data_IF_836151244455
#
_entry.id   IF_836151244455
#
_cell.length_a   1.000
_cell.length_b   1.000
_cell.length_c   1.000
_cell.angle_alpha   90.00
_cell.angle_beta   90.00
_cell.angle_gamma   90.00
#
_symmetry.space_group_name_H-M   'P 1'
#
loop_
_entity.id
_entity.type
_entity.pdbx_description
1 polymer ?
#
# COMPACT_ATOMS: atom_id res chain seq x y z
N UNK A 1 -3.19 -3.04 -3.01
CA UNK A 1 -2.18 -2.20 -2.28
C UNK A 1 -3.56 -1.31 -1.04
N UNK A 2 -3.18 -2.67 0.27
CA UNK A 2 -3.47 -2.08 1.15
C UNK A 2 -2.64 -1.15 2.60
N UNK A 3 -1.20 -1.26 1.97
CA UNK A 3 -0.35 -0.63 3.10
C UNK A 3 0.17 -1.66 4.00
N UNK A 4 0.01 -2.88 4.27
CA UNK A 4 0.22 -3.77 4.76
C UNK A 4 0.10 -4.94 4.00
N UNK A 5 1.63 -5.11 4.06
CA UNK A 5 1.82 -6.70 3.11
C UNK A 5 1.80 -7.82 3.67
N UNK A 6 1.58 -8.27 4.91
CA UNK A 6 1.71 -9.32 5.66
C UNK A 6 -0.21 -9.40 5.12
N UNK A 7 -1.26 -8.31 5.71
CA UNK A 7 -2.78 -8.66 5.06
C UNK A 7 -2.72 -8.86 3.89
N UNK A 8 -1.71 -8.28 3.16
CA UNK A 8 -1.93 -8.44 1.65
C UNK A 8 -1.48 -9.94 0.92
N UNK A 9 -0.55 -10.92 1.57
CA UNK A 9 0.23 -12.36 1.33
C UNK A 9 -1.18 -12.93 1.91
N UNK A 10 -1.97 -12.43 3.18
CA UNK A 10 -3.05 -13.01 3.68
C UNK A 10 -4.40 -13.04 2.78
N UNK A 11 -4.67 -12.29 2.20
CA UNK A 11 -5.90 -11.73 1.39
C UNK A 11 -5.84 -12.05 0.54
N UNK A 12 -4.44 -11.89 -0.56
CA UNK A 12 -4.21 -11.77 -1.82
C UNK A 12 -3.80 -13.13 -2.23
N UNK A 13 -2.34 -13.23 -1.51
CA UNK A 13 -1.77 -14.43 -2.09
C UNK A 13 -2.26 -15.52 -2.03
N UNK A 14 -2.97 -15.81 -1.32
CA UNK A 14 -3.48 -17.23 -1.20
C UNK A 14 -4.16 -17.17 -3.03
N UNK A 15 -4.40 -16.29 -3.70
CA UNK A 15 -5.08 -16.48 -5.20
C UNK A 15 -4.06 -16.32 -5.83
N UNK A 16 -3.23 -15.13 -5.97
CA UNK A 16 -1.82 -15.14 -6.73
C UNK A 16 -0.72 -15.99 -6.86
N UNK A 17 -0.72 -16.54 -4.85
CA UNK A 17 0.70 -17.71 -5.03
C UNK A 17 0.26 -18.88 -6.05
N UNK A 18 -0.74 -19.28 -5.83
CA UNK A 18 -1.48 -20.59 -6.85
C UNK A 18 -1.02 -20.16 -8.22
N UNK A 19 -1.43 -19.23 -8.92
CA UNK A 19 -1.44 -18.56 -10.10
C UNK A 19 -0.28 -18.58 -10.56
N UNK A 20 0.74 -17.82 -9.78
CA UNK A 20 1.60 -17.65 -10.46
C UNK A 20 2.71 -19.56 -10.26
N UNK A 21 2.48 -19.94 -9.17
CA UNK A 21 2.79 -21.26 -9.32
C UNK A 21 2.49 -21.99 -10.81
N UNK A 22 0.94 -22.14 -11.09
CA UNK A 22 0.49 -22.70 -12.06
C UNK A 22 1.35 -21.98 -13.36
N UNK A 23 1.56 -20.86 -13.49
CA UNK A 23 2.28 -20.55 -14.66
C UNK A 23 3.87 -20.54 -14.82
N UNK A 24 4.19 -21.47 -13.73
CA UNK A 24 5.57 -22.07 -14.10
C UNK A 24 6.79 -21.29 -12.96
N UNK A 25 6.43 -20.50 -12.06
CA UNK A 25 7.32 -20.42 -10.50
C UNK A 25 7.28 -20.99 -9.72
N UNK A 26 8.21 -20.96 -8.91
CA UNK A 26 8.28 -22.10 -7.89
C UNK A 26 7.97 -21.23 -6.40
N UNK A 27 7.63 -22.47 -5.75
CA UNK A 27 6.93 -21.97 -4.64
C UNK A 27 7.20 -21.41 -3.89
N UNK A 28 8.86 -20.37 -3.50
CA UNK A 28 9.73 -19.43 -3.07
C UNK A 28 9.55 -17.92 -3.66
N UNK A 29 10.03 -18.68 -4.87
CA UNK A 29 10.14 -17.63 -5.64
C UNK A 29 8.54 -16.34 -5.71
N UNK A 30 7.57 -17.75 -6.22
CA UNK A 30 5.97 -17.10 -6.17
C UNK A 30 5.48 -16.23 -4.70
N UNK A 31 6.36 -16.69 -3.56
CA UNK A 31 5.81 -16.07 -2.20
C UNK A 31 6.53 -14.75 -1.95
N UNK A 32 8.08 -14.65 -2.18
CA UNK A 32 9.17 -13.69 -2.86
C UNK A 32 8.27 -12.80 -3.52
N UNK A 33 7.81 -13.07 -4.78
CA UNK A 33 7.28 -11.62 -5.30
C UNK A 33 5.69 -11.35 -4.64
N UNK A 34 5.10 -12.13 -4.19
CA UNK A 34 4.21 -11.49 -3.54
C UNK A 34 3.99 -10.60 -2.67
N UNK A 35 5.12 -10.87 -1.63
CA UNK A 35 5.73 -10.12 -0.66
C UNK A 35 6.32 -8.97 -0.82
N UNK A 36 7.44 -8.73 -2.05
CA UNK A 36 7.90 -7.58 -2.40
C UNK A 36 6.76 -6.62 -2.87
N UNK A 37 6.02 -7.37 -4.20
CA UNK A 37 5.02 -6.36 -4.18
C UNK A 37 4.23 -5.61 -3.41
N UNK A 38 3.53 -6.65 -2.46
CA UNK A 38 2.96 -5.91 -1.24
C UNK A 38 3.53 -4.94 -0.24
N UNK A 39 4.78 -4.71 -0.26
CA UNK A 39 5.99 -4.22 0.89
C UNK A 39 5.53 -2.89 -0.05
N UNK A 40 5.42 -2.96 -1.27
CA UNK A 40 5.59 -1.46 -2.32
C UNK A 40 3.78 -0.79 -2.09
N UNK A 41 2.98 -1.66 -1.44
CA UNK A 41 1.79 -0.68 -1.46
C UNK A 41 1.86 0.37 -0.16
N UNK A 42 2.83 0.21 0.58
CA UNK A 42 3.53 0.99 1.68
C UNK A 42 3.71 2.43 1.75
N UNK A 43 4.27 2.20 0.26
CA UNK A 43 5.22 3.25 -0.47
C UNK A 43 3.83 4.29 -1.60
N UNK A 44 3.01 3.24 -2.27
CA UNK A 44 2.17 3.50 -3.10
C UNK A 44 0.50 4.38 -2.80
N UNK A 45 1.29 5.91 -3.16
CA UNK A 45 -0.20 6.79 -3.05
C UNK A 45 -1.32 6.03 -3.48
N UNK A 46 -2.53 6.44 -3.41
CA UNK A 46 -2.86 7.42 -2.40
C UNK A 46 -3.00 6.61 -1.15
N UNK A 47 -2.53 5.60 -0.89
CA UNK A 47 -3.45 4.85 0.36
C UNK A 47 -1.81 4.52 1.67
N UNK A 48 -0.95 4.43 1.00
CA UNK A 48 0.32 4.16 1.64
C UNK A 48 -0.36 3.43 3.00
N UNK A 49 1.38 3.25 3.40
CA UNK A 49 1.51 2.81 5.22
C UNK A 49 1.09 4.05 6.34
N UNK A 50 1.21 3.03 7.92
CA UNK A 50 1.11 4.11 8.95
C UNK A 50 2.19 4.73 8.67
N UNK A 51 3.45 4.88 8.32
CA UNK A 51 4.66 5.45 8.19
C UNK A 51 4.20 6.95 7.61
N UNK A 52 3.64 7.14 6.47
CA UNK A 52 3.31 8.44 5.27
C UNK A 52 2.43 9.15 6.48
N UNK A 53 1.64 8.96 7.33
CA UNK A 53 1.16 9.84 8.57
C UNK A 53 1.93 10.27 9.53
N UNK A 54 2.97 9.37 10.09
CA UNK A 54 4.14 9.49 11.14
C UNK A 54 4.49 10.89 9.91
N UNK A 55 5.02 10.24 9.03
CA UNK A 55 6.46 11.52 8.19
C UNK A 55 5.22 12.82 8.05
N UNK A 56 4.06 12.90 7.75
CA UNK A 56 3.45 14.09 7.84
C UNK A 56 3.08 15.17 9.18
N UNK A 57 3.17 14.06 10.24
CA UNK A 57 3.29 15.03 11.37
C UNK A 57 4.40 15.43 11.99
N UNK A 58 5.47 14.51 11.89
CA UNK A 58 6.68 14.94 12.30
C UNK A 58 6.98 16.08 11.44
N UNK A 59 7.09 15.68 9.95
CA UNK A 59 7.67 17.27 8.99
C UNK A 59 6.55 18.69 8.99
N UNK A 60 5.42 18.38 10.11
CA UNK A 60 4.33 19.46 9.79
C UNK A 60 3.88 19.85 8.37
N UNK A 61 3.84 18.61 7.59
CA UNK A 61 3.81 18.69 6.35
C UNK A 61 1.92 18.32 5.53
N UNK A 62 1.57 18.52 5.01
CA UNK A 62 0.17 18.42 4.23
C UNK A 62 0.61 16.61 3.92
N UNK A 63 -0.47 16.07 4.44
CA UNK A 63 -0.32 14.73 3.82
C UNK A 63 -0.26 14.38 2.27
N UNK A 64 -1.19 15.46 1.19
CA UNK A 64 -1.03 15.80 -0.02
C UNK A 64 0.49 15.59 -0.83
N UNK A 65 1.36 16.38 0.37
CA UNK A 65 2.54 16.52 -0.04
C UNK A 65 3.39 15.28 -0.15
N UNK A 66 3.55 14.89 0.86
CA UNK A 66 3.86 13.35 1.20
C UNK A 66 3.24 12.65 0.38
N UNK A 67 2.35 12.42 -0.03
CA UNK A 67 1.25 11.62 -1.67
C UNK A 67 2.44 11.74 -2.74
N UNK A 68 2.81 13.51 -2.86
CA UNK A 68 3.02 13.69 -4.23
C UNK A 68 4.75 13.60 -4.50
N UNK A 69 5.11 13.88 -2.94
CA UNK A 69 7.21 13.13 -3.12
C UNK A 69 6.97 11.85 -3.44
N UNK A 70 6.24 11.07 -2.51
CA UNK A 70 6.41 9.34 -2.51
C UNK A 70 5.70 8.96 -3.89
N UNK A 71 5.23 9.68 -4.88
CA UNK A 71 4.92 9.08 -6.11
C UNK A 71 6.07 8.29 -7.03
N UNK A 72 7.42 9.40 -7.43
CA UNK A 72 8.23 9.16 -7.69
C UNK A 72 9.25 7.86 -7.39
N UNK A 73 9.68 7.34 -6.09
CA UNK A 73 10.15 6.34 -5.30
C UNK A 73 9.14 5.43 -5.64
N UNK A 74 7.81 5.26 -6.02
CA UNK A 74 6.79 4.49 -5.51
C UNK A 74 7.13 3.41 -7.36
N UNK A 75 6.88 4.84 -8.12
CA UNK A 75 7.04 4.28 -9.17
C UNK A 75 8.07 3.31 -9.48
N UNK A 76 9.10 4.08 -9.45
CA UNK A 76 10.83 3.64 -9.20
C UNK A 76 10.66 1.89 -8.51
N UNK A 77 10.17 1.78 -7.40
CA UNK A 77 10.03 0.72 -6.97
C UNK A 77 9.57 -0.42 -7.90
N UNK A 78 8.24 -0.17 -8.11
CA UNK A 78 7.07 -0.95 -8.88
C UNK A 78 7.68 -1.52 -10.49
N UNK A 79 8.66 -0.60 -10.72
CA UNK A 79 9.68 -0.50 -12.31
C UNK A 79 10.45 -1.28 -12.02
N UNK A 80 10.53 -1.16 -10.43
CA UNK A 80 11.93 -2.48 -10.34
C UNK A 80 11.68 -3.97 -10.07
N UNK A 81 10.82 -3.54 -9.34
CA UNK A 81 9.77 -5.31 -9.31
C UNK A 81 9.55 -5.64 -10.29
N UNK A 82 8.92 -5.03 -11.00
CA UNK A 82 8.21 -5.61 -12.91
C UNK A 82 9.44 -6.33 -13.51
N UNK A 83 10.53 -5.26 -13.71
CA UNK A 83 11.43 -5.67 -14.10
C UNK A 83 12.61 -7.17 -13.86
N UNK A 84 12.21 -6.70 -12.26
CA UNK A 84 13.00 -8.04 -11.56
C UNK A 84 12.10 -9.30 -12.02
N UNK A 85 10.74 -9.32 -12.14
CA UNK A 85 9.83 -10.67 -12.13
C UNK A 85 9.96 -10.89 -13.67
N UNK A 86 9.90 -10.30 -14.71
CA UNK A 86 10.31 -10.77 -16.10
C UNK A 86 11.45 -11.24 -16.55
N UNK A 87 12.89 -10.57 -15.49
CA UNK A 87 13.87 -11.17 -16.04
C UNK A 87 13.81 -12.92 -14.97
N UNK A 88 13.35 -12.92 -13.99
CA UNK A 88 13.13 -14.00 -13.58
C UNK A 88 12.18 -15.23 -14.09
N UNK A 89 11.55 -14.70 -14.75
CA UNK A 89 10.58 -15.53 -15.87
C UNK A 89 11.49 -15.90 -16.81
N UNK A 90 12.18 -14.96 -17.50
CA UNK A 90 13.34 -15.18 -18.64
C UNK A 90 14.02 -16.30 -18.41
N UNK A 91 14.53 -16.05 -17.20
CA UNK A 91 15.81 -16.48 -16.46
C UNK A 91 15.32 -18.82 -16.78
N UNK A 92 13.63 -18.78 -16.01
CA UNK A 92 13.05 -19.80 -15.72
C UNK A 92 12.47 -20.60 -17.29
N UNK A 93 12.70 -19.76 -17.86
CA UNK A 93 11.51 -20.19 -19.02
C UNK A 93 10.52 -20.21 -19.02
N UNK A 94 9.66 -19.14 -18.45
CA UNK A 94 8.14 -19.45 -17.88
C UNK A 94 7.25 -18.71 -19.62
N UNK A 95 6.90 -19.64 -20.33
CA UNK A 95 5.86 -19.20 -20.97
C UNK A 95 5.02 -18.32 -20.75
N UNK A 96 4.63 -17.14 -21.47
CA UNK A 96 3.31 -16.43 -21.06
C UNK A 96 1.95 -17.44 -21.07
N UNK A 97 0.87 -16.87 -20.21
CA UNK A 97 -0.87 -17.40 -20.74
C UNK A 97 -1.21 -17.21 -21.83
N UNK A 98 -1.71 -18.41 -22.10
CA UNK A 98 -2.56 -19.14 -23.59
C UNK A 98 -3.48 -17.64 -23.23
N UNK A 99 -3.44 -17.03 -24.74
CA UNK A 99 -4.73 -15.84 -24.50
C UNK A 99 -5.64 -16.27 -24.41
N UNK A 100 -6.72 -17.62 -24.44
CA UNK A 100 -7.54 -18.13 -24.49
C UNK A 100 -7.98 -17.98 -22.56
N UNK A 101 -7.41 -18.08 -22.07
CA UNK A 101 -7.01 -18.12 -20.59
C UNK A 101 -7.06 -16.59 -19.81
N UNK A 102 -6.95 -15.42 -20.55
CA UNK A 102 -6.52 -14.40 -20.16
C UNK A 102 -8.26 -13.79 -20.67
N UNK A 103 -9.27 -13.29 -19.34
CA UNK A 103 -10.23 -12.58 -19.31
C UNK A 103 -10.37 -11.55 -20.60
N UNK A 104 -11.26 -10.95 -21.34
CA UNK A 104 -11.23 -9.81 -21.87
C UNK A 104 -11.54 -8.90 -20.97
N UNK A 105 -10.51 -7.79 -21.46
CA UNK A 105 -10.78 -6.38 -20.31
C UNK A 105 -11.99 -5.95 -20.18
N UNK A 106 -12.67 -5.91 -21.25
CA UNK A 106 -14.36 -5.50 -21.43
C UNK A 106 -15.36 -6.12 -20.41
N UNK A 107 -15.17 -7.54 -20.40
CA UNK A 107 -15.65 -7.82 -19.50
C UNK A 107 -15.04 -7.59 -18.00
N UNK A 108 -14.11 -7.77 -17.36
CA UNK A 108 -13.47 -7.47 -16.14
C UNK A 108 -14.02 -6.30 -16.00
N UNK A 109 -13.79 -5.14 -16.37
CA UNK A 109 -14.85 -3.91 -16.49
C UNK A 109 -15.76 -3.48 -16.36
N UNK A 110 -16.74 -4.38 -16.97
CA UNK A 110 -18.10 -4.29 -16.86
C UNK A 110 -19.00 -4.93 -15.69
N UNK A 111 -18.06 -6.23 -14.88
CA UNK A 111 -17.97 -7.17 -13.85
C UNK A 111 -17.77 -6.28 -12.71
N UNK A 112 -16.68 -5.66 -12.79
CA UNK A 112 -16.08 -4.81 -11.97
C UNK A 112 -15.58 -3.12 -11.51
N UNK A 113 -16.19 -2.58 -12.19
CA UNK A 113 -16.09 -1.39 -12.26
C UNK A 113 -16.52 -0.31 -11.12
N UNK A 114 -17.45 -1.06 -10.25
CA UNK A 114 -18.09 -0.21 -9.31
C UNK A 114 -16.84 -0.84 -7.63
N UNK A 115 -16.08 -1.54 -8.11
CA UNK A 115 -14.69 -1.26 -7.31
C UNK A 115 -14.07 -0.24 -7.33
N UNK A 116 -14.02 0.22 -8.56
CA UNK A 116 -13.29 1.45 -8.38
C UNK A 116 -14.07 3.07 -7.64
N UNK A 117 -15.26 2.91 -7.30
CA UNK A 117 -15.80 3.98 -6.39
C UNK A 117 -15.07 4.77 -5.31
N UNK A 118 -14.73 3.31 -4.20
CA UNK A 118 -14.24 3.82 -3.59
C UNK A 118 -13.04 4.43 -4.20
N UNK A 119 -12.06 3.89 -4.58
CA UNK A 119 -10.99 5.18 -4.42
C UNK A 119 -11.11 6.18 -5.13
N UNK A 120 -11.83 6.36 -6.25
CA UNK A 120 -12.49 7.87 -7.00
C UNK A 120 -12.70 8.55 -5.55
N UNK A 121 -13.32 8.24 -4.80
CA UNK A 121 -13.93 8.85 -3.50
C UNK A 121 -12.69 9.73 -2.72
N UNK A 122 -12.16 8.32 -2.64
CA UNK A 122 -10.87 9.01 -1.74
C UNK A 122 -9.78 9.77 -2.37
N UNK A 123 -9.90 9.82 -3.71
CA UNK A 123 -9.17 10.47 -4.38
C UNK A 123 -9.44 12.08 -4.38
N UNK A 124 -10.76 12.41 -5.10
CA UNK A 124 -11.81 13.08 -4.93
C UNK A 124 -11.95 13.91 -3.59
N UNK A 125 -11.66 13.37 -2.61
CA UNK A 125 -12.56 13.99 -1.30
C UNK A 125 -10.63 14.66 -0.49
N UNK A 126 -9.44 13.92 -0.96
CA UNK A 126 -8.21 14.19 -0.66
C UNK A 126 -8.31 15.52 -1.50
N UNK A 127 -8.21 15.50 -2.52
CA UNK A 127 -7.04 16.25 -3.62
C UNK A 127 -8.25 17.52 -4.07
N UNK A 128 -9.54 17.11 -4.67
CA UNK A 128 -10.42 18.23 -4.81
C UNK A 128 -11.22 19.00 -3.30
N UNK A 129 -11.74 18.24 -2.40
CA UNK A 129 -12.37 18.93 -1.08
C UNK A 129 -11.24 18.89 -0.58
N UNK A 130 -9.98 18.51 -0.39
CA UNK A 130 -8.76 18.77 0.72
C UNK A 130 -9.52 18.43 2.16
N UNK A 131 -9.81 17.41 2.32
CA UNK A 131 -10.50 16.91 3.56
C UNK A 131 -9.17 16.26 4.23
N UNK A 132 -9.28 16.24 5.49
CA UNK A 132 -8.10 15.41 6.05
C UNK A 132 -8.15 14.04 5.63
N UNK A 133 -6.93 12.93 5.57
CA UNK A 133 -6.66 12.08 4.77
C UNK A 133 -7.82 11.12 5.92
N UNK A 134 -8.29 10.82 7.29
CA UNK A 134 -8.82 10.30 7.99
C UNK A 134 -10.26 10.45 7.58
N UNK A 135 -10.91 11.90 7.13
CA UNK A 135 -12.45 11.89 7.15
C UNK A 135 -12.54 11.26 5.26
N UNK A 136 -11.51 11.23 4.43
CA UNK A 136 -11.23 11.13 3.24
C UNK A 136 -11.33 9.56 2.95
N UNK A 137 -10.74 8.91 4.14
CA UNK A 137 -10.78 7.25 4.31
C UNK A 137 -11.94 6.78 4.72
N UNK A 138 -12.87 7.45 6.05
CA UNK A 138 -13.87 7.07 6.72
C UNK A 138 -15.05 7.26 5.27
N UNK A 139 -14.92 8.05 4.21
CA UNK A 139 -15.83 8.12 3.27
C UNK A 139 -15.60 6.89 2.83
N UNK A 140 -14.46 6.99 1.73
CA UNK A 140 -13.63 5.81 1.21
C UNK A 140 -14.85 4.44 2.13
N UNK A 141 -14.45 4.02 2.74
CA UNK A 141 -15.08 3.44 3.83
C UNK A 141 -16.47 2.83 3.44
N UNK A 142 -17.02 3.97 3.85
CA UNK A 142 -18.68 3.86 3.29
C UNK A 142 -19.33 3.04 2.39
N UNK A 143 -18.23 3.72 1.41
CA UNK A 143 -18.68 3.86 0.14
C UNK A 143 -18.07 2.25 -0.48
N UNK A 144 -17.36 1.51 0.24
CA UNK A 144 -17.19 0.07 -0.23
C UNK A 144 -18.43 -0.26 0.96
N UNK A 145 -18.68 -0.11 1.98
CA UNK A 145 -19.81 -1.29 2.27
C UNK A 145 -21.11 -0.89 1.47
N UNK A 146 -21.19 0.35 0.83
CA UNK A 146 -22.53 0.47 0.36
C UNK A 146 -22.59 -0.39 -1.17
N UNK A 147 -21.75 -0.18 -1.56
CA UNK A 147 -20.84 -0.85 -3.36
C UNK A 147 -21.20 -2.50 -2.93
N UNK A 148 -20.55 -3.09 -1.74
CA UNK A 148 -20.56 -4.17 -1.87
C UNK A 148 -21.81 -4.88 -1.29
N UNK A 149 -22.78 -3.90 -0.68
CA UNK A 149 -24.31 -4.37 -0.11
C UNK A 149 -25.11 -4.19 -1.50
N UNK A 150 -25.12 -3.47 -2.31
CA UNK A 150 -25.85 -2.41 -3.52
C UNK A 150 -25.89 -3.29 -4.45
N UNK A 151 -24.19 -3.75 -5.22
CA UNK A 151 -24.45 -4.21 -6.26
C UNK A 151 -23.70 -5.93 -5.56
N UNK A 152 -22.77 -6.11 -5.03
CA UNK A 152 -22.39 -7.74 -4.52
C UNK A 152 -21.33 -7.89 -5.53
N UNK A 153 -20.65 -9.23 -5.88
CA UNK A 153 -20.10 -9.54 -6.76
C UNK A 153 -20.57 -10.98 -7.64
N UNK A 154 -20.25 -11.25 -8.45
CA UNK A 154 -20.72 -12.74 -9.00
C UNK A 154 -22.10 -13.31 -7.97
N UNK A 155 -23.65 -12.07 -7.85
CA UNK A 155 -24.28 -13.16 -7.16
C UNK A 155 -24.27 -13.08 -5.38
N UNK A 156 -23.01 -12.75 -5.10
CA UNK A 156 -22.72 -12.99 -3.50
C UNK A 156 -22.48 -11.35 -2.76
N UNK A 157 -23.79 -11.17 -2.47
CA UNK A 157 -23.73 -9.67 -1.50
C UNK A 157 -23.04 -9.99 0.00
N UNK A 158 -22.40 -8.70 0.92
CA UNK A 158 -21.94 -9.37 1.96
C UNK A 158 -23.22 -8.64 2.98
N UNK A 159 -23.17 -9.68 3.97
CA UNK A 159 -24.31 -9.82 5.09
C UNK A 159 -23.69 -8.62 6.07
N UNK A 160 -25.01 -8.44 6.79
CA UNK A 160 -23.99 -7.65 7.94
C UNK A 160 -23.22 -8.39 9.20
N UNK A 161 -23.55 -9.38 9.21
CA UNK A 161 -22.49 -9.87 9.94
C UNK A 161 -20.76 -10.14 9.37
N UNK A 162 -20.73 -10.44 8.37
CA UNK A 162 -19.86 -9.89 7.06
C UNK A 162 -19.02 -8.89 7.49
N UNK A 163 -19.89 -7.70 7.56
CA UNK A 163 -19.49 -6.13 7.62
C UNK A 163 -19.13 -5.58 8.94
N UNK A 164 -19.72 -6.39 9.83
CA UNK A 164 -18.94 -6.52 11.77
C UNK A 164 -17.21 -7.16 11.56
N UNK A 165 -17.64 -8.14 10.88
CA UNK A 165 -16.10 -8.81 11.21
C UNK A 165 -15.05 -8.17 10.44
N UNK A 166 -15.79 -7.31 9.32
CA UNK A 166 -14.72 -6.50 8.97
C UNK A 166 -14.39 -5.49 9.76
N UNK A 167 -15.14 -5.12 10.36
CA UNK A 167 -15.03 -4.00 11.06
C UNK A 167 -14.17 -4.80 12.73
N UNK A 168 -14.34 -5.34 13.22
CA UNK A 168 -13.93 -6.01 14.13
C UNK A 168 -12.14 -6.57 13.54
N UNK A 169 -11.94 -6.77 12.75
CA UNK A 169 -10.43 -6.72 11.44
C UNK A 169 -10.17 -5.84 11.86
N UNK A 170 -10.64 -4.86 11.51
CA UNK A 170 -10.13 -3.44 11.33
C UNK A 170 -9.63 -2.73 12.57
N UNK A 171 -10.55 -3.09 13.63
CA UNK A 171 -9.89 -2.38 14.82
C UNK A 171 -8.94 -3.31 15.08
N UNK A 172 -9.08 -4.90 15.14
CA UNK A 172 -7.16 -5.50 15.71
C UNK A 172 -5.89 -5.00 14.67
N UNK A 173 -6.35 -4.72 13.48
CA UNK A 173 -5.56 -4.20 12.92
C UNK A 173 -4.98 -2.31 13.35
N UNK A 174 -5.78 -1.70 13.53
CA UNK A 174 -5.59 -0.57 14.21
C UNK A 174 -5.02 -0.41 15.75
N UNK A 175 -5.05 -1.67 16.45
CA UNK A 175 -4.31 -1.55 17.38
C UNK A 175 -2.61 -1.54 17.12
N UNK A 176 -1.92 -2.81 16.18
CA UNK A 176 -0.74 -2.68 15.59
C UNK A 176 -0.40 -1.15 15.60
N UNK A 177 -0.86 -0.40 14.51
CA UNK A 177 -1.06 0.88 14.14
C UNK A 177 -0.50 1.86 15.43
N UNK A 178 -1.77 1.33 16.09
CA UNK A 178 -1.16 2.83 17.62
C UNK A 178 -0.31 2.17 17.87
N UNK A 179 0.56 0.90 18.39
CA UNK A 179 1.88 0.60 19.26
C UNK A 179 2.88 0.80 18.64
N UNK A 180 2.55 1.10 16.81
CA UNK A 180 3.73 1.30 16.15
C UNK A 180 3.64 3.18 16.30
N UNK A 181 2.94 3.83 16.21
CA UNK A 181 2.94 5.21 16.42
C UNK A 181 3.12 5.53 17.84
N UNK A 182 2.95 4.81 18.92
CA UNK A 182 3.61 4.92 20.58
C UNK A 182 4.84 4.85 20.58
N UNK A 183 5.78 3.65 19.72
CA UNK A 183 6.85 3.42 20.00
C UNK A 183 7.79 4.44 19.04
N UNK A 184 7.43 4.69 17.94
CA UNK A 184 7.62 5.98 17.03
C UNK A 184 8.07 7.59 18.09
N UNK A 185 6.78 7.51 18.35
CA UNK A 185 6.67 9.10 19.24
C UNK A 185 7.83 8.78 20.48
N UNK A 186 8.03 7.47 21.61
CA UNK A 186 8.82 7.98 22.71
C UNK A 186 10.43 7.56 21.96
N UNK A 187 10.54 6.72 20.74
CA UNK A 187 12.14 7.33 19.91
C UNK A 187 12.25 8.57 19.72
N UNK A 188 11.02 9.30 19.25
CA UNK A 188 11.21 10.91 18.84
C UNK A 188 11.78 11.68 20.28
N UNK A 189 10.59 11.50 21.05
CA UNK A 189 10.89 11.98 22.72
C UNK A 189 12.61 11.98 23.07
N UNK A 190 12.92 10.76 23.13
CA UNK A 190 13.96 10.31 23.73
C UNK A 190 15.27 10.95 22.73
N UNK A 191 15.19 11.37 21.38
CA UNK A 191 15.89 11.94 20.44
C UNK A 191 15.90 13.46 20.80
N UNK A 192 14.71 13.83 20.89
CA UNK A 192 14.68 15.65 21.01
C UNK A 192 15.06 15.91 22.83
N UNK A 193 14.72 15.05 23.66
CA UNK A 193 15.44 15.31 24.91
C UNK A 193 16.60 15.36 25.23
N UNK A 194 17.72 14.34 24.44
CA UNK A 194 18.97 14.12 24.71
C UNK A 194 19.58 14.54 23.46
N UNK A 195 18.93 15.68 22.77
CA UNK A 195 19.74 16.88 21.54
C UNK A 195 20.68 15.90 20.76
N UNK A 196 19.81 14.35 20.90
CA UNK A 196 20.80 13.42 19.42
C UNK A 196 20.13 13.97 18.16
N UNK A 197 18.97 14.54 18.32
CA UNK A 197 18.37 14.60 16.57
C UNK A 197 19.16 16.02 16.11
N UNK A 198 19.44 16.90 16.81
CA UNK A 198 20.17 18.24 16.31
C UNK A 198 21.54 17.72 16.34
N UNK A 199 22.41 16.97 17.42
CA UNK A 199 23.84 16.25 17.17
C UNK A 199 24.33 15.41 15.51
N UNK A 200 22.84 14.83 15.41
CA UNK A 200 22.78 13.91 14.34
C UNK A 200 22.94 14.51 12.54
N UNK A 201 22.01 16.38 13.14
CA UNK A 201 21.84 16.91 11.86
C UNK A 201 23.05 17.66 11.58
N UNK A 202 23.34 18.27 12.70
CA UNK A 202 24.72 19.00 12.63
C UNK A 202 26.03 18.13 11.69
N UNK A 203 25.73 16.60 11.96
CA UNK A 203 27.05 15.67 11.56
C UNK A 203 26.74 15.33 10.27
N UNK A 204 25.04 15.17 10.19
CA UNK A 204 24.75 15.21 8.43
C UNK A 204 25.02 16.33 7.73
N UNK A 205 24.96 17.87 8.33
CA UNK A 205 25.30 18.80 7.46
C UNK A 205 26.69 19.22 7.39
N UNK A 206 27.53 18.78 7.90
CA UNK A 206 29.22 18.63 8.07
C UNK A 206 29.31 17.82 6.95
N UNK A 207 29.29 16.71 7.00
CA UNK A 207 29.26 15.72 6.28
C UNK A 207 28.82 15.93 4.77
N UNK A 208 28.04 16.54 4.31
CA UNK A 208 26.91 17.08 3.40
C UNK A 208 27.59 18.44 2.56
N UNK A 209 28.28 19.51 3.74
CA UNK A 209 29.53 20.54 2.92
C UNK A 209 30.28 20.14 2.21
N UNK A 210 31.00 19.09 2.27
CA UNK A 210 32.11 18.14 1.30
C UNK A 210 31.53 17.09 0.74
N UNK A 211 30.64 16.36 0.24
CA UNK A 211 30.26 15.73 -0.53
C UNK A 211 28.64 15.09 -0.66
N UNK A 212 28.19 15.78 -1.14
CA UNK A 212 26.56 15.22 -1.48
C UNK A 212 26.69 13.82 -1.96
N UNK A 213 27.50 13.18 -2.42
CA UNK A 213 27.11 11.81 -2.24
C UNK A 213 27.18 10.87 -1.33
N UNK A 214 27.73 11.41 -0.56
CA UNK A 214 28.06 10.89 1.02
C UNK A 214 26.99 10.80 2.11
N UNK A 215 25.56 11.92 1.55
CA UNK A 215 24.75 12.11 2.09
C UNK A 215 23.18 11.20 1.60
N UNK A 216 24.00 10.82 0.11
CA UNK A 216 22.60 9.44 -0.53
C UNK A 216 23.11 8.30 -0.46
#
# INVERSE_FOLDING_TARGET
ISGSAVANVASTGVITIPLMQQAGYDRKTAGAIEAVASTGGQIMPPIMGAAAFLMAEILELEYTEIILAALIPAALYYLAVFVQVDLEAAKNNIAPLPKDRIPLMRRVMREGWFFLLPYVILVYTLFSLNLPPQESAFWAAISVAVVSIVFGYKGKRITPAQLWDSVAASGRSSADIIAIGAMAGLIISILDRTGLGQALTLLLASVGEDSIFLLL
#
